data_IF_322132129225
#
_entry.id   IF_322132129225
#
_cell.length_a   1.000
_cell.length_b   1.000
_cell.length_c   1.000
_cell.angle_alpha   90.00
_cell.angle_beta   90.00
_cell.angle_gamma   90.00
#
_symmetry.space_group_name_H-M   'P 1'
#
loop_
_entity.id
_entity.type
_entity.pdbx_description
1 polymer ?
#
# COMPACT_ATOMS: atom_id res chain seq x y z
N UNK A 1 -12.18 -11.52 -1.34
CA UNK A 1 -10.75 -11.87 -0.55
C UNK A 1 -11.17 -11.76 0.95
N UNK A 2 -11.92 -10.86 1.56
CA UNK A 2 -12.00 -10.70 3.05
C UNK A 2 -13.09 -12.08 3.29
N UNK A 3 -13.72 -12.59 2.31
CA UNK A 3 -14.97 -13.59 3.22
C UNK A 3 -13.97 -14.71 2.51
N UNK A 4 -13.32 -15.13 2.09
CA UNK A 4 -12.28 -16.48 1.79
C UNK A 4 -11.58 -16.85 3.01
N UNK A 5 -11.15 -15.35 2.96
CA UNK A 5 -10.10 -15.20 4.36
C UNK A 5 -10.73 -15.80 5.93
N UNK A 6 -11.87 -15.61 6.08
CA UNK A 6 -12.73 -15.49 7.23
C UNK A 6 -13.33 -16.89 6.94
N UNK A 7 -13.27 -17.06 5.61
CA UNK A 7 -14.26 -19.05 5.69
C UNK A 7 -12.89 -19.34 6.00
N UNK A 8 -12.01 -19.26 5.68
CA UNK A 8 -10.52 -20.44 5.73
C UNK A 8 -10.17 -19.97 7.20
N UNK A 9 -10.58 -18.85 7.85
CA UNK A 9 -9.37 -18.41 9.08
C UNK A 9 -8.07 -18.46 8.50
N UNK A 10 -7.86 -17.70 7.57
CA UNK A 10 -6.40 -17.36 6.94
C UNK A 10 -5.65 -16.22 7.33
N UNK A 11 -4.47 -16.49 7.62
CA UNK A 11 -3.46 -15.02 8.05
C UNK A 11 -3.29 -14.81 6.24
N UNK A 12 -3.54 -13.31 6.20
CA UNK A 12 -3.22 -12.68 4.81
C UNK A 12 -2.02 -11.67 5.45
N UNK A 13 -1.28 -11.91 4.36
CA UNK A 13 0.28 -11.08 3.75
C UNK A 13 -0.33 -10.28 2.09
N UNK A 14 0.27 -9.29 2.69
CA UNK A 14 -0.40 -8.52 1.04
C UNK A 14 1.68 -8.09 0.41
N UNK A 15 1.74 -8.31 -0.74
CA UNK A 15 3.27 -7.72 -1.50
C UNK A 15 3.47 -6.60 -1.46
N UNK A 16 4.38 -5.24 -1.24
CA UNK A 16 4.38 -3.78 -1.61
C UNK A 16 3.20 -3.21 -2.47
N UNK A 17 3.26 -3.93 -3.90
CA UNK A 17 1.62 -3.63 -4.70
C UNK A 17 0.63 -4.22 -4.32
N UNK A 18 0.48 -4.45 -3.14
CA UNK A 18 -1.24 -5.03 -3.01
C UNK A 18 -1.29 -4.32 -1.45
N UNK A 19 -0.42 -3.47 -1.56
CA UNK A 19 -1.02 -2.96 -0.02
C UNK A 19 -2.13 -2.01 -0.04
N UNK A 20 -3.14 -2.43 1.32
CA UNK A 20 -4.58 -2.02 1.05
C UNK A 20 -5.21 -2.92 0.40
N UNK A 21 -5.25 -4.29 -0.80
CA UNK A 21 -5.98 -4.69 -0.96
C UNK A 21 -6.96 -5.22 0.01
N UNK A 22 -6.36 -5.90 1.13
CA UNK A 22 -6.96 -6.51 2.26
C UNK A 22 -6.76 -5.34 3.31
N UNK A 23 -8.25 -5.11 3.99
CA UNK A 23 -7.94 -3.92 4.94
C UNK A 23 -7.31 -4.33 5.91
N UNK A 24 -6.40 -3.33 6.19
CA UNK A 24 -5.35 -3.61 7.55
C UNK A 24 -5.45 -3.96 9.02
N UNK A 25 -6.52 -2.98 9.20
CA UNK A 25 -7.06 -3.21 10.31
C UNK A 25 -8.03 -4.96 11.01
N UNK A 26 -8.23 -5.65 9.71
CA UNK A 26 -8.30 -7.00 9.41
C UNK A 26 -7.69 -7.81 10.88
N UNK A 27 -8.29 -8.49 11.69
CA UNK A 27 -7.81 -9.77 12.50
C UNK A 27 -7.39 -10.47 11.90
N UNK A 28 -7.15 -11.04 10.82
CA UNK A 28 -6.38 -12.07 10.28
C UNK A 28 -5.17 -10.92 8.96
N UNK A 29 -4.90 -9.76 9.51
CA UNK A 29 -3.65 -8.94 8.01
C UNK A 29 -2.96 -9.24 9.27
N UNK A 30 -1.48 -10.17 8.50
CA UNK A 30 -0.32 -10.20 9.18
C UNK A 30 0.47 -8.59 8.76
N UNK A 31 0.57 -8.63 7.65
CA UNK A 31 1.23 -7.22 7.12
C UNK A 31 1.69 -7.27 5.96
N UNK A 32 2.88 -6.66 5.61
CA UNK A 32 3.36 -6.02 4.27
C UNK A 32 5.09 -6.47 4.66
N UNK A 33 5.57 -6.14 5.23
CA UNK A 33 7.04 -6.13 5.17
C UNK A 33 7.72 -6.42 6.94
N UNK A 34 8.71 -7.38 7.17
CA UNK A 34 8.88 -6.97 8.62
C UNK A 34 9.47 -7.86 8.86
N UNK A 35 9.28 -8.29 10.08
CA UNK A 35 9.68 -10.02 10.66
C UNK A 35 8.39 -10.79 11.19
N UNK A 36 7.40 -9.92 11.05
CA UNK A 36 6.13 -11.01 11.58
C UNK A 36 5.20 -11.35 10.32
N UNK A 37 5.54 -11.06 8.83
CA UNK A 37 4.82 -11.91 7.35
C UNK A 37 6.01 -13.06 7.24
N UNK A 38 7.33 -13.04 7.31
CA UNK A 38 8.26 -14.02 7.56
C UNK A 38 8.23 -14.91 8.52
N UNK A 39 7.74 -14.80 9.58
CA UNK A 39 7.43 -15.44 10.78
C UNK A 39 6.56 -16.68 10.22
N UNK A 40 5.04 -15.68 9.50
CA UNK A 40 4.02 -16.75 8.90
C UNK A 40 4.60 -17.28 7.72
N UNK A 41 5.09 -17.28 6.63
CA UNK A 41 5.87 -17.22 5.77
C UNK A 41 6.96 -18.62 6.11
N UNK A 42 7.79 -18.73 7.05
CA UNK A 42 8.19 -19.50 7.52
C UNK A 42 7.38 -20.93 8.46
N UNK A 43 6.44 -20.41 9.18
CA UNK A 43 5.73 -21.66 9.84
C UNK A 43 4.53 -22.31 8.88
N UNK A 44 4.11 -21.44 7.59
CA UNK A 44 3.35 -21.91 6.52
C UNK A 44 3.76 -23.67 5.72
N UNK A 45 2.78 -23.99 5.70
CA UNK A 45 2.61 -25.67 4.79
C UNK A 45 2.41 -25.47 3.85
N UNK A 46 1.06 -24.93 3.38
CA UNK A 46 0.12 -24.30 2.43
C UNK A 46 0.47 -22.38 2.03
N UNK A 47 0.22 -21.91 1.27
CA UNK A 47 0.64 -20.93 0.54
C UNK A 47 0.03 -20.50 -0.90
N UNK A 48 -1.74 -20.14 -0.60
CA UNK A 48 -2.60 -19.73 -1.81
C UNK A 48 -2.06 -18.34 -2.15
N UNK A 49 -1.47 -18.18 -3.02
CA UNK A 49 -0.78 -17.01 -4.09
C UNK A 49 -1.96 -16.56 -5.16
N UNK A 50 -3.02 -15.00 -4.85
CA UNK A 50 -2.82 -14.39 -5.79
C UNK A 50 -2.96 -13.24 -6.28
N UNK A 51 -2.68 -13.31 -7.77
CA UNK A 51 -2.46 -11.96 -8.81
C UNK A 51 -0.69 -11.94 -8.18
N UNK A 52 0.31 -12.67 -7.27
CA UNK A 52 1.24 -11.84 -7.21
C UNK A 52 2.35 -13.44 -8.28
N UNK A 53 3.41 -12.29 -8.79
CA UNK A 53 4.63 -13.42 -9.73
C UNK A 53 5.60 -14.15 -8.78
N UNK A 54 5.34 -14.13 -7.28
CA UNK A 54 6.56 -14.62 -5.71
C UNK A 54 7.60 -13.87 -6.50
N UNK A 55 8.10 -13.39 -7.25
CA UNK A 55 9.55 -12.71 -7.68
C UNK A 55 10.09 -12.47 -6.71
N UNK A 56 10.99 -12.36 -6.07
CA UNK A 56 12.01 -12.61 -4.93
C UNK A 56 12.89 -10.52 -5.33
N UNK A 57 12.98 -10.26 -4.52
CA UNK A 57 13.38 -8.97 -4.48
C UNK A 57 13.55 -8.20 -2.95
N UNK A 58 14.14 -6.85 -3.22
CA UNK A 58 14.46 -6.52 -1.54
C UNK A 58 13.18 -5.98 -1.26
N UNK A 59 11.97 -5.95 -1.97
CA UNK A 59 10.81 -4.78 -1.44
C UNK A 59 9.42 -6.24 -1.79
N UNK A 60 9.56 -7.60 -1.35
CA UNK A 60 8.92 -8.78 -1.83
C UNK A 60 9.57 -9.68 -0.90
N UNK A 61 8.44 -10.60 -0.35
CA UNK A 61 9.06 -11.82 -0.03
C UNK A 61 9.01 -13.14 -0.35
N UNK A 62 10.66 -13.40 -0.07
CA UNK A 62 10.79 -14.71 -0.90
C UNK A 62 9.97 -16.22 -0.30
N UNK A 63 9.11 -16.85 -0.20
CA UNK A 63 9.23 -18.11 0.21
C UNK A 63 10.33 -19.33 0.46
N UNK A 64 10.42 -19.03 2.35
CA UNK A 64 11.46 -19.68 2.96
C UNK A 64 11.12 -21.22 2.26
N UNK A 65 11.67 -22.56 2.74
CA UNK A 65 11.81 -23.70 1.93
C UNK A 65 10.47 -23.97 1.04
N UNK A 66 10.60 -23.12 -0.05
CA UNK A 66 9.50 -23.66 -0.67
C UNK A 66 9.45 -25.34 -1.52
N UNK A 67 10.40 -25.56 -1.80
CA UNK A 67 10.25 -27.12 -2.09
C UNK A 67 9.37 -28.01 -0.73
N UNK A 68 9.54 -28.02 0.46
CA UNK A 68 9.04 -28.11 1.61
C UNK A 68 7.29 -27.65 1.63
N UNK A 69 6.75 -26.87 1.16
CA UNK A 69 5.65 -26.10 1.34
C UNK A 69 4.33 -25.73 -0.03
N UNK A 70 3.23 -27.08 -0.11
CA UNK A 70 2.32 -26.65 -0.75
C UNK A 70 2.26 -25.33 -1.27
N UNK A 71 2.50 -24.87 -2.85
CA UNK A 71 2.39 -23.55 -3.39
C UNK A 71 1.17 -23.43 -4.56
N UNK A 72 -0.20 -22.80 -4.26
CA UNK A 72 -0.92 -22.64 -4.57
C UNK A 72 -1.07 -20.91 -5.68
N UNK A 73 -0.86 -21.15 -7.15
CA UNK A 73 -0.83 -19.75 -7.48
C UNK A 73 -1.65 -19.66 -8.65
N UNK A 74 -2.02 -18.66 -8.17
CA UNK A 74 -3.45 -17.68 -9.28
C UNK A 74 -2.93 -16.89 -9.71
N UNK A 75 -3.19 -16.32 -11.32
CA UNK A 75 -3.00 -15.66 -12.17
C UNK A 75 -3.40 -15.18 -13.37
N UNK A 76 -3.22 -14.10 -13.63
CA UNK A 76 -3.98 -13.86 -15.19
C UNK A 76 -3.07 -14.43 -16.08
N UNK A 77 -1.61 -13.88 -15.75
CA UNK A 77 -1.01 -14.26 -17.20
C UNK A 77 -0.32 -15.59 -16.79
N UNK A 78 0.10 -16.86 -17.95
CA UNK A 78 0.56 -17.96 -17.70
C UNK A 78 1.85 -17.75 -17.40
N UNK A 79 2.73 -16.85 -17.77
CA UNK A 79 4.46 -16.83 -17.78
C UNK A 79 4.62 -16.13 -15.97
N UNK A 80 3.65 -15.96 -15.35
CA UNK A 80 3.93 -16.29 -14.01
C UNK A 80 3.52 -17.10 -13.38
N UNK A 81 3.22 -18.00 -13.75
CA UNK A 81 2.88 -19.37 -13.25
C UNK A 81 4.19 -20.42 -13.11
N UNK A 82 4.31 -20.80 -12.10
CA UNK A 82 5.61 -22.07 -11.57
C UNK A 82 6.93 -21.08 -11.93
N UNK A 83 7.31 -19.77 -12.51
CA UNK A 83 8.02 -19.70 -12.67
C UNK A 83 9.42 -19.18 -11.96
N UNK A 84 8.87 -18.95 -10.61
CA UNK A 84 9.82 -19.18 -9.45
C UNK A 84 9.99 -20.17 -8.09
N UNK A 85 8.87 -20.43 -7.86
CA UNK A 85 8.77 -21.74 -6.78
C UNK A 85 8.17 -22.92 -7.69
N UNK A 86 8.53 -23.95 -7.35
CA UNK A 86 7.46 -25.05 -8.14
C UNK A 86 6.32 -25.25 -7.24
N UNK A 87 5.07 -25.05 -8.20
CA UNK A 87 3.64 -24.68 -8.08
C UNK A 87 3.24 -25.93 -7.90
N UNK A 88 2.25 -26.41 -7.13
CA UNK A 88 1.80 -27.75 -6.88
C UNK A 88 0.12 -27.79 -8.11
N UNK A 89 -0.33 -26.43 -7.43
CA UNK A 89 -1.74 -26.23 -8.38
C UNK A 89 -1.53 -24.82 -8.69
N UNK A 90 -1.73 -24.92 -10.15
CA UNK A 90 -1.56 -23.67 -11.14
C UNK A 90 -3.31 -23.27 -10.84
N UNK A 91 -3.80 -22.18 -10.69
CA UNK A 91 -4.74 -21.41 -11.62
C UNK A 91 -4.99 -20.22 -12.76
N UNK A 92 -5.35 -20.34 -14.01
CA UNK A 92 -4.81 -19.37 -14.57
C UNK A 92 -6.70 -18.31 -14.54
N UNK A 93 -6.42 -17.66 -14.52
CA UNK A 93 -7.80 -16.35 -14.07
C UNK A 93 -7.92 -15.41 -13.39
N UNK A 94 -8.63 -14.51 -13.70
CA UNK A 94 -8.82 -13.37 -13.34
C UNK A 94 -9.05 -13.65 -11.32
N UNK A 95 -8.27 -12.65 -10.81
CA UNK A 95 -8.25 -12.88 -9.06
C UNK A 95 -9.79 -12.94 -8.15
N UNK A 96 -10.62 -11.93 -8.78
CA UNK A 96 -11.86 -11.47 -8.45
C UNK A 96 -12.61 -12.95 -8.42
N UNK A 97 -12.62 -13.39 -9.84
CA UNK A 97 -13.83 -14.56 -10.28
C UNK A 97 -12.70 -15.58 -9.59
N UNK A 98 -11.81 -16.26 -9.25
CA UNK A 98 -10.98 -17.10 -8.90
C UNK A 98 -11.31 -17.18 -7.34
N UNK A 99 -11.25 -16.02 -6.54
CA UNK A 99 -11.48 -16.08 -5.44
C UNK A 99 -12.68 -16.35 -5.05
N UNK A 100 -13.83 -15.29 -6.20
CA UNK A 100 -15.25 -15.71 -5.71
C UNK A 100 -15.52 -17.44 -5.53
N UNK A 101 -15.15 -17.92 -6.63
CA UNK A 101 -15.29 -19.39 -6.77
C UNK A 101 -14.45 -20.04 -5.65
N UNK A 102 -13.55 -20.34 -5.15
CA UNK A 102 -13.53 -20.64 -4.25
C UNK A 102 -13.70 -20.55 -2.82
N UNK A 103 -14.62 -19.32 -2.41
CA UNK A 103 -15.09 -18.63 -1.39
C UNK A 103 -16.55 -19.57 -1.53
N UNK A 104 -17.45 -19.68 -2.61
CA UNK A 104 -18.78 -20.54 -2.56
C UNK A 104 -18.48 -21.97 -2.32
N UNK A 105 -16.92 -22.36 -3.04
CA UNK A 105 -17.20 -23.77 -2.89
C UNK A 105 -16.69 -24.42 -1.66
N UNK A 106 -15.84 -23.60 -0.87
CA UNK A 106 -15.63 -23.79 0.49
C UNK A 106 -16.84 -23.53 1.28
N UNK A 107 -17.90 -22.44 1.34
CA UNK A 107 -18.79 -22.55 1.63
C UNK A 107 -19.90 -23.72 1.94
N UNK A 108 -20.09 -23.94 0.38
CA UNK A 108 -20.89 -25.22 -0.28
C UNK A 108 -20.99 -26.64 0.25
N UNK A 109 -19.09 -27.01 0.95
CA UNK A 109 -18.34 -27.84 1.29
C UNK A 109 -18.28 -27.52 2.69
N UNK A 110 -18.71 -26.88 3.48
CA UNK A 110 -18.51 -26.77 5.19
C UNK A 110 -20.38 -25.87 5.27
N UNK A 111 -21.05 -26.20 4.39
CA UNK A 111 -22.23 -25.80 4.78
C UNK A 111 -22.53 -24.08 5.41
N UNK A 112 -21.61 -23.69 5.13
CA UNK A 112 -21.39 -22.02 5.29
C UNK A 112 -20.20 -21.82 6.71
N UNK A 113 -19.73 -23.30 7.09
CA UNK A 113 -18.90 -22.47 8.27
C UNK A 113 -17.71 -22.39 8.54
N UNK A 114 -17.29 -22.44 7.30
CA UNK A 114 -15.88 -22.58 7.07
C UNK A 114 -15.11 -23.53 7.65
N UNK A 115 -13.40 -23.63 8.33
CA UNK A 115 -12.73 -23.82 8.77
C UNK A 115 -12.74 -23.21 10.12
N UNK A 116 -12.81 -23.85 11.41
CA UNK A 116 -12.48 -23.38 12.91
C UNK A 116 -11.76 -22.49 13.04
N UNK A 117 -12.20 -21.54 13.58
CA UNK A 117 -10.98 -20.60 13.82
C UNK A 117 -9.73 -20.95 14.69
N UNK A 118 -9.61 -21.73 15.78
CA UNK A 118 -8.99 -22.35 17.05
C UNK A 118 -8.72 -20.67 17.38
N UNK A 119 -6.52 -20.38 17.51
CA UNK A 119 -6.36 -19.21 17.89
C UNK A 119 -5.55 -18.53 16.85
N UNK A 120 -6.40 -18.62 15.44
CA UNK A 120 -5.69 -18.00 14.52
C UNK A 120 -5.86 -16.01 14.74
N UNK A 121 -6.77 -15.77 15.53
CA UNK A 121 -6.85 -14.48 15.52
C UNK A 121 -5.72 -13.90 16.39
N UNK A 122 -5.45 -14.68 17.60
CA UNK A 122 -4.97 -14.31 18.66
C UNK A 122 -3.47 -14.46 18.09
N UNK A 123 -2.94 -15.29 17.39
CA UNK A 123 -1.52 -16.06 16.82
C UNK A 123 -1.16 -14.63 15.89
N UNK A 124 -2.31 -14.44 15.16
CA UNK A 124 -1.65 -13.00 14.02
C UNK A 124 -1.78 -11.50 14.56
N UNK A 125 -2.33 -11.43 15.94
CA UNK A 125 -2.22 -10.46 16.72
C UNK A 125 -0.85 -11.11 17.37
N UNK A 126 -0.69 -11.22 18.08
CA UNK A 126 0.29 -11.81 18.47
C UNK A 126 1.92 -11.28 17.99
N UNK A 127 1.88 -11.91 16.93
CA UNK A 127 3.16 -12.13 15.77
C UNK A 127 3.20 -10.32 15.35
N UNK A 128 1.89 -9.80 14.96
CA UNK A 128 2.08 -8.38 14.08
C UNK A 128 2.43 -7.53 15.38
N UNK A 129 1.74 -8.09 16.71
CA UNK A 129 2.10 -7.02 17.66
C UNK A 129 3.63 -6.96 18.51
N UNK A 130 4.50 -8.00 18.14
CA UNK A 130 5.73 -8.57 18.89
C UNK A 130 6.68 -7.44 17.40
N UNK A 131 6.47 -7.97 16.29
CA UNK A 131 7.15 -7.61 15.23
C UNK A 131 6.79 -6.50 14.25
N UNK A 132 6.04 -5.48 15.60
CA UNK A 132 5.84 -3.77 15.17
C UNK A 132 6.21 -3.16 16.44
N UNK A 133 6.73 -3.77 17.66
CA UNK A 133 6.91 -3.15 18.71
C UNK A 133 7.91 -1.82 18.83
N UNK A 134 8.97 -2.24 17.88
CA UNK A 134 9.84 -1.04 18.05
C UNK A 134 9.44 0.06 17.17
N UNK A 135 8.62 -0.47 16.28
CA UNK A 135 8.55 0.69 15.29
C UNK A 135 7.40 1.86 16.02
N UNK A 136 6.60 1.47 16.98
CA UNK A 136 5.59 1.89 17.96
C UNK A 136 6.70 2.86 18.76
N UNK A 137 7.49 2.73 19.53
CA UNK A 137 8.19 3.02 20.47
C UNK A 137 8.53 4.58 19.41
N UNK A 138 9.34 4.32 18.18
CA UNK A 138 10.29 5.09 17.29
C UNK A 138 8.99 6.41 16.90
N UNK A 139 7.83 5.24 16.61
CA UNK A 139 6.73 6.26 15.95
C UNK A 139 5.97 7.62 17.33
N UNK A 140 6.29 7.04 18.78
CA UNK A 140 6.05 7.43 19.84
C UNK A 140 7.83 8.68 20.52
N UNK A 141 8.07 7.89 19.81
CA UNK A 141 9.76 9.06 20.00
C UNK A 141 9.33 10.75 20.23
N UNK A 142 10.12 11.32 21.15
CA UNK A 142 10.04 12.86 20.78
C UNK A 142 11.25 13.42 20.93
N UNK A 143 12.63 12.68 20.32
CA UNK A 143 14.02 12.81 20.26
C UNK A 143 14.27 14.05 19.15
N UNK A 144 15.36 15.00 19.21
CA UNK A 144 15.97 15.90 18.41
C UNK A 144 17.16 15.23 17.77
N UNK A 145 17.07 15.48 16.16
CA UNK A 145 16.45 15.50 15.22
C UNK A 145 15.59 14.70 15.27
N UNK A 146 14.44 14.70 14.61
CA UNK A 146 13.07 14.25 15.03
C UNK A 146 13.40 12.97 14.09
N UNK A 147 12.60 11.30 14.58
CA UNK A 147 12.53 10.01 14.45
C UNK A 147 11.52 9.88 13.15
N UNK A 148 11.75 9.65 11.95
CA UNK A 148 11.15 9.92 10.75
C UNK A 148 9.66 8.87 10.87
N UNK A 149 9.86 7.67 11.64
CA UNK A 149 8.65 7.14 12.37
C UNK A 149 7.68 7.73 12.94
N UNK A 150 7.91 8.76 13.64
CA UNK A 150 7.02 9.61 14.50
C UNK A 150 6.18 10.47 13.45
N UNK A 151 6.89 10.63 12.04
CA UNK A 151 6.15 11.54 11.07
C UNK A 151 5.06 10.54 10.71
N UNK A 152 5.56 9.48 10.37
CA UNK A 152 4.49 8.16 9.69
C UNK A 152 3.47 8.15 10.64
N UNK A 153 3.75 8.04 12.01
CA UNK A 153 2.36 7.93 12.94
C UNK A 153 1.87 8.94 12.96
N UNK A 154 2.75 9.74 13.13
CA UNK A 154 1.20 11.34 13.15
C UNK A 154 0.63 11.31 11.92
N UNK A 155 1.47 11.15 10.64
CA UNK A 155 0.50 11.11 10.07
C UNK A 155 -0.76 9.79 9.36
N UNK A 156 -0.84 8.80 10.33
CA UNK A 156 -1.73 7.69 10.39
C UNK A 156 -2.76 8.70 11.54
N UNK A 157 -3.07 9.82 12.37
CA UNK A 157 -3.60 10.04 13.36
C UNK A 157 -4.62 10.96 12.71
N UNK A 158 -3.77 11.96 11.30
CA UNK A 158 -4.64 13.03 11.01
C UNK A 158 -5.25 12.33 9.64
N UNK A 159 -4.73 11.65 8.61
CA UNK A 159 -4.91 11.45 7.83
C UNK A 159 -6.21 10.65 7.40
N UNK A 160 -7.81 10.80 6.97
CA UNK A 160 -8.26 9.61 6.83
C UNK A 160 -8.48 8.58 5.97
N UNK A 161 -7.80 7.61 6.48
CA UNK A 161 -7.87 6.04 6.29
C UNK A 161 -8.69 5.59 5.38
N UNK A 162 -9.91 6.42 5.04
CA UNK A 162 -11.06 5.92 4.26
C UNK A 162 -10.72 6.89 2.94
N UNK A 163 -10.26 7.77 2.67
CA UNK A 163 -9.88 8.99 2.10
C UNK A 163 -8.95 9.68 1.62
N UNK A 164 -8.04 8.86 1.79
CA UNK A 164 -6.78 8.92 1.72
C UNK A 164 -5.62 8.49 0.39
N UNK A 165 -4.74 8.98 0.09
CA UNK A 165 -3.98 8.39 -1.04
C UNK A 165 -2.11 8.65 0.00
N UNK A 166 -1.36 7.80 0.10
CA UNK A 166 0.02 7.86 0.50
C UNK A 166 0.77 7.38 -0.81
N UNK A 167 1.81 7.45 -0.96
CA UNK A 167 3.00 7.61 -1.96
C UNK A 167 4.25 7.85 -1.20
N UNK A 168 5.24 7.44 -1.63
CA UNK A 168 6.46 7.17 -1.01
C UNK A 168 7.47 7.43 -2.77
N UNK A 169 8.92 7.88 -2.63
CA UNK A 169 9.84 7.53 -3.25
C UNK A 169 10.75 6.48 -2.71
N UNK A 170 11.22 6.09 -3.56
CA UNK A 170 12.87 5.13 -3.20
C UNK A 170 13.44 5.70 -2.51
N UNK A 171 14.23 4.76 -1.73
CA UNK A 171 14.98 4.58 -0.54
C UNK A 171 14.29 4.25 0.97
N UNK A 172 14.82 5.10 2.00
CA UNK A 172 14.21 4.54 3.79
C UNK A 172 12.79 4.86 3.48
N UNK A 173 11.95 6.14 3.04
CA UNK A 173 11.33 6.63 2.74
C UNK A 173 10.25 5.32 2.58
N UNK A 174 10.26 4.77 1.41
CA UNK A 174 9.78 3.22 0.97
C UNK A 174 9.61 2.39 1.88
N UNK A 175 11.01 2.11 2.59
CA UNK A 175 10.97 1.04 3.61
C UNK A 175 10.60 0.96 4.71
N UNK A 176 10.86 2.43 5.53
CA UNK A 176 10.04 2.44 6.58
C UNK A 176 8.53 3.06 6.16
N UNK A 177 7.99 3.79 5.45
CA UNK A 177 6.41 3.68 5.43
C UNK A 177 5.69 2.83 5.08
N UNK A 178 6.64 2.03 3.85
CA UNK A 178 5.58 0.33 3.74
C UNK A 178 5.53 -0.44 4.86
N UNK A 179 6.49 -0.04 5.95
CA UNK A 179 6.48 -1.26 7.34
C UNK A 179 5.01 -0.68 7.87
N UNK A 180 5.03 0.31 8.16
CA UNK A 180 4.26 1.19 9.30
C UNK A 180 2.90 1.56 8.94
N UNK A 181 3.12 2.12 7.63
CA UNK A 181 1.71 2.97 7.23
C UNK A 181 0.74 2.20 7.06
N UNK A 182 -0.53 2.28 8.02
CA UNK A 182 -1.60 1.11 7.40
C UNK A 182 -2.43 1.92 6.58
N UNK A 183 -2.99 1.06 5.36
CA UNK A 183 -4.67 1.72 4.24
C UNK A 183 -5.60 0.62 4.86
N UNK A 184 -6.30 1.05 4.54
CA UNK A 184 -7.74 0.40 4.69
C UNK A 184 -8.96 0.40 3.65
N UNK A 185 -8.55 1.04 2.02
CA UNK A 185 -8.92 0.97 1.31
C UNK A 185 -7.66 0.25 0.22
N UNK A 186 -8.90 -0.31 -0.56
CA UNK A 186 -7.67 -0.55 -2.29
C UNK A 186 -6.69 0.42 -2.89
N UNK A 187 -6.02 0.46 -3.47
CA UNK A 187 -5.15 1.73 -3.73
C UNK A 187 -4.89 2.56 -3.15
N UNK A 188 -5.13 2.69 -1.70
CA UNK A 188 -4.79 3.87 -0.53
C UNK A 188 -3.51 4.30 -0.03
N UNK A 189 -2.96 3.23 -0.22
CA UNK A 189 -1.14 3.44 -0.87
C UNK A 189 -0.60 2.58 -2.44
N UNK A 190 -0.35 3.87 -2.66
CA UNK A 190 0.49 3.91 -4.01
C UNK A 190 1.90 3.29 -3.84
N UNK A 191 1.88 1.95 -3.52
CA UNK A 191 3.22 1.32 -3.84
C UNK A 191 4.29 0.92 -5.18
N UNK A 192 5.41 1.57 -5.69
CA UNK A 192 6.16 1.18 -6.43
C UNK A 192 7.01 0.29 -5.80
N UNK A 193 7.10 -1.01 -6.18
CA UNK A 193 8.05 -2.16 -5.54
C UNK A 193 8.64 -2.73 -6.55
N UNK A 194 9.16 -2.51 -8.20
CA UNK A 194 9.48 -3.41 -8.65
C UNK A 194 10.71 -3.05 -9.44
N UNK A 195 11.00 -2.00 -8.97
CA UNK A 195 12.22 -0.87 -9.84
C UNK A 195 12.57 0.23 -8.78
N UNK A 196 13.55 0.92 -8.21
CA UNK A 196 13.76 1.74 -7.33
C UNK A 196 13.90 3.41 -8.19
N UNK A 197 13.03 4.02 -8.51
CA UNK A 197 13.14 5.14 -9.26
C UNK A 197 12.81 6.46 -8.21
N UNK A 198 13.67 7.15 -8.27
CA UNK A 198 13.50 8.29 -7.53
C UNK A 198 12.45 8.98 -8.74
N UNK A 199 11.56 9.97 -7.80
CA UNK A 199 10.61 10.81 -8.24
C UNK A 199 9.23 10.63 -9.11
N UNK A 200 8.92 8.76 -8.35
CA UNK A 200 7.97 8.49 -8.81
C UNK A 200 6.72 8.98 -7.58
N UNK A 201 7.29 9.37 -6.05
CA UNK A 201 6.06 9.94 -5.15
C UNK A 201 5.13 10.94 -5.52
N UNK A 202 6.34 12.14 -6.24
CA UNK A 202 5.23 13.15 -6.47
C UNK A 202 4.14 13.00 -7.99
N UNK A 203 4.54 12.13 -8.89
CA UNK A 203 3.99 12.01 -10.01
C UNK A 203 2.15 11.25 -9.76
N UNK A 204 2.87 10.33 -8.80
CA UNK A 204 1.68 9.01 -7.69
C UNK A 204 0.58 10.37 -7.39
N UNK A 205 1.36 10.93 -6.53
CA UNK A 205 0.00 11.57 -5.22
C UNK A 205 -0.68 12.34 -6.77
N UNK A 206 -0.16 13.49 -7.40
CA UNK A 206 -0.26 13.92 -8.66
C UNK A 206 -1.45 13.43 -9.14
N UNK A 207 -1.29 12.36 -9.94
CA UNK A 207 -1.97 10.99 -10.84
C UNK A 207 -3.66 10.88 -9.73
N UNK A 208 -3.00 10.80 -8.42
CA UNK A 208 -4.39 10.10 -7.26
C UNK A 208 -5.34 11.55 -7.51
N UNK A 209 -4.75 12.31 -6.95
CA UNK A 209 -5.31 13.87 -6.85
C UNK A 209 -6.19 14.04 -8.20
N UNK A 210 -5.54 14.12 -9.26
CA UNK A 210 -6.15 14.15 -10.84
C UNK A 210 -7.41 12.93 -10.56
N UNK A 211 -7.06 11.85 -10.29
CA UNK A 211 -8.47 11.09 -10.69
C UNK A 211 -9.43 10.89 -9.48
N UNK A 212 -9.47 11.92 -8.49
CA UNK A 212 -10.02 11.63 -7.23
C UNK A 212 -9.72 13.05 -6.64
N UNK A 213 -9.86 14.32 -7.06
CA UNK A 213 -9.86 15.48 -6.47
C UNK A 213 -10.67 15.76 -4.91
N UNK A 214 -11.30 15.32 -4.14
CA UNK A 214 -11.91 15.32 -3.20
C UNK A 214 -10.85 13.93 -2.33
N UNK A 215 -9.93 13.81 -2.56
CA UNK A 215 -9.13 12.59 -1.51
C UNK A 215 -7.77 13.49 -1.15
N UNK A 216 -7.49 13.53 0.32
CA UNK A 216 -5.87 13.69 0.64
C UNK A 216 -4.71 12.99 -0.32
N UNK A 217 -3.85 13.58 -0.79
CA UNK A 217 -3.01 12.96 -1.56
C UNK A 217 -1.50 13.59 -1.01
N UNK A 218 -1.11 12.24 -0.54
CA UNK A 218 0.46 12.69 0.36
C UNK A 218 1.57 11.49 -0.55
N UNK A 219 2.45 12.49 -0.87
CA UNK A 219 3.95 12.30 -1.21
C UNK A 219 4.83 11.83 -0.51
N UNK A 220 5.43 11.21 0.15
CA UNK A 220 7.12 11.27 1.53
C UNK A 220 7.92 10.62 0.71
N UNK A 221 8.69 11.53 0.33
CA UNK A 221 9.90 11.84 -0.52
C UNK A 221 11.00 12.43 0.56
N UNK A 222 12.23 11.84 -0.23
CA UNK A 222 13.61 12.11 0.77
C UNK A 222 14.40 13.33 -0.09
N UNK A 223 15.09 14.01 0.29
CA UNK A 223 15.99 15.37 -0.37
C UNK A 223 16.12 14.58 -1.98
N UNK A 224 16.85 13.55 -1.79
CA UNK A 224 17.08 13.23 -3.03
C UNK A 224 16.01 13.12 -4.29
N UNK A 225 14.76 13.07 -3.81
CA UNK A 225 13.68 12.45 -4.46
C UNK A 225 13.32 13.97 -4.67
N UNK A 226 13.39 15.14 -3.82
CA UNK A 226 12.79 16.26 -4.04
C UNK A 226 13.67 17.09 -4.88
N UNK A 227 15.12 16.73 -4.82
CA UNK A 227 15.87 16.89 -5.66
C UNK A 227 15.91 16.68 -7.61
N UNK A 228 15.48 15.22 -7.81
CA UNK A 228 15.10 14.70 -8.62
C UNK A 228 13.69 15.23 -9.56
N UNK A 229 12.82 15.56 -8.90
CA UNK A 229 11.60 16.48 -8.82
C UNK A 229 11.26 17.93 -8.81
N UNK A 230 12.32 18.72 -8.53
CA UNK A 230 12.07 20.35 -7.89
C UNK A 230 11.28 20.88 -9.53
N UNK A 231 11.99 20.92 -10.50
CA UNK A 231 11.19 21.31 -11.45
C UNK A 231 9.97 21.02 -11.74
N UNK A 232 9.13 19.74 -11.37
CA UNK A 232 8.06 19.60 -11.45
C UNK A 232 7.33 19.69 -10.65
N UNK A 233 7.46 20.35 -9.25
CA UNK A 233 6.58 20.92 -8.56
C UNK A 233 5.99 22.73 -9.33
N UNK A 234 6.47 22.86 -10.13
CA UNK A 234 5.79 24.26 -10.98
C UNK A 234 4.24 23.77 -11.21
N UNK A 235 4.18 22.17 -12.18
CA UNK A 235 2.81 21.89 -12.04
C UNK A 235 1.61 21.76 -11.36
N UNK A 236 1.94 21.51 -10.18
CA UNK A 236 0.66 21.64 -9.16
C UNK A 236 0.69 23.15 -8.79
N UNK A 237 1.37 24.09 -8.87
CA UNK A 237 1.25 25.59 -8.79
C UNK A 237 0.71 26.03 -9.86
N UNK A 238 0.85 25.50 -11.12
CA UNK A 238 0.34 26.02 -12.13
C UNK A 238 -0.90 25.12 -12.26
N UNK A 239 -1.46 24.49 -11.86
CA UNK A 239 -2.37 23.86 -11.88
C UNK A 239 -3.64 24.01 -10.62
N UNK A 240 -3.09 25.02 -9.45
CA UNK A 240 -4.01 25.20 -8.11
C UNK A 240 -4.48 24.25 -7.78
N UNK A 241 -3.86 22.88 -7.60
CA UNK A 241 -3.41 21.69 -6.38
C UNK A 241 -3.63 21.78 -5.11
N UNK A 242 -2.95 22.98 -4.38
CA UNK A 242 -2.81 23.86 -3.13
C UNK A 242 -4.14 24.45 -2.95
N UNK A 243 -5.32 24.70 -3.89
CA UNK A 243 -6.29 25.62 -3.22
C UNK A 243 -7.14 24.77 -3.20
N UNK A 244 -8.07 24.75 -2.09
CA UNK A 244 -9.25 24.34 -1.72
C UNK A 244 -10.54 24.18 -2.88
N UNK A 245 -10.55 24.69 -3.73
CA UNK A 245 -11.57 25.21 -4.51
C UNK A 245 -11.80 23.87 -6.14
N UNK A 246 -12.98 23.17 -6.33
CA UNK A 246 -12.72 22.15 -7.10
C UNK A 246 -12.69 23.12 -8.13
N UNK A 247 -12.20 23.90 -8.74
CA UNK A 247 -12.66 24.43 -10.31
C UNK A 247 -10.82 24.05 -11.59
N UNK A 248 -11.38 22.13 -11.65
CA UNK A 248 -10.59 22.25 -12.90
C UNK A 248 -10.84 22.49 -14.09
N UNK A 249 -9.73 23.14 -14.72
CA UNK A 249 -9.91 23.56 -16.45
C UNK A 249 -10.07 22.24 -16.42
N UNK A 250 -11.40 21.37 -17.05
CA UNK A 250 -11.88 20.47 -18.06
C UNK A 250 -11.13 20.83 -19.57
N UNK A 251 -10.38 19.78 -20.12
CA UNK A 251 -10.25 19.99 -21.27
C UNK A 251 -11.02 20.09 -22.27
N UNK A 252 -11.41 21.22 -22.61
CA UNK A 252 -12.14 21.62 -23.27
C UNK A 252 -12.52 23.26 -23.25
N UNK A 253 -12.26 23.97 -22.34
CA UNK A 253 -12.04 25.50 -22.34
C UNK A 253 -11.34 26.14 -23.11
N UNK A 254 -11.72 27.01 -24.01
CA UNK A 254 -10.75 27.79 -24.88
C UNK A 254 -10.00 28.59 -23.73
N UNK A 255 -8.82 29.41 -24.38
CA UNK A 255 -8.44 30.19 -23.51
C UNK A 255 -9.00 31.44 -23.33
N UNK A 256 -9.89 31.93 -22.42
CA UNK A 256 -10.18 33.21 -21.90
C UNK A 256 -9.26 34.20 -21.49
N UNK A 257 -9.02 34.66 -21.86
CA UNK A 257 -7.89 35.77 -21.65
C UNK A 257 -7.77 36.44 -20.50
N UNK A 258 -7.07 37.37 -19.68
CA UNK A 258 -6.40 37.68 -18.34
C UNK A 258 -7.59 38.95 -18.41
N UNK A 259 -8.26 38.62 -16.63
CA UNK A 259 -9.15 39.76 -16.29
C UNK A 259 -9.21 39.14 -15.27
N UNK A 260 -8.82 40.27 -14.07
CA UNK A 260 -8.95 40.66 -12.78
C UNK A 260 -8.93 39.74 -11.65
N UNK A 261 -7.41 38.96 -11.45
CA UNK A 261 -7.03 38.76 -9.72
C UNK A 261 -6.11 40.45 -9.31
N UNK A 262 -6.42 40.52 -8.29
CA UNK A 262 -5.95 41.73 -7.72
C UNK A 262 -5.02 41.35 -6.87
N UNK A 263 -3.64 42.43 -7.56
CA UNK A 263 -2.16 42.34 -7.10
C UNK A 263 -2.30 43.28 -5.91
N UNK A 264 -2.02 42.30 -5.20
CA UNK A 264 -1.34 42.83 -3.58
C UNK A 264 0.32 42.86 -3.74
N UNK A 265 0.21 44.38 -3.42
CA UNK A 265 1.67 44.74 -3.64
C UNK A 265 2.03 45.36 -2.31
N UNK A 266 2.71 44.44 -1.84
CA UNK A 266 3.67 44.41 -0.65
C UNK A 266 4.60 46.16 -0.93
N UNK A 267 4.51 46.90 -0.45
CA UNK A 267 5.28 48.21 -0.02
C UNK A 267 6.22 47.94 0.98
N UNK A 268 7.17 48.18 0.42
CA UNK A 268 8.63 47.98 1.70
C UNK A 268 8.43 49.80 2.12
N UNK A 269 8.34 50.11 3.62
CA UNK A 269 8.68 51.33 4.52
C UNK A 269 10.17 51.42 4.60
N UNK A 270 10.72 52.52 3.31
CA UNK A 270 12.13 52.50 4.06
C UNK A 270 11.92 54.09 4.97
N UNK A 271 12.25 53.80 6.01
CA UNK A 271 12.87 55.55 6.98
C UNK A 271 13.78 54.63 7.92
#
# INVERSE_FOLDING_TARGET
>A
MVGLAELLNAPVITTLKAKGAFPENHPLFVGVRGEHPIAYLNKSDVILTVGSSLSPGRFTHGIPNAPGKTIIQCNLDDLHLNRIFPTHHAVLGDAKFTLQALADEVSRRTDGAGRAAGNVVAEVRETRDAGLAEYREAMASSDTPINPYRVYGDMMKVLDPQNSFVTHDSGNTRDQLSTVYDTLIPRGFLGWGNISTLGFGLAGAMAAKLAFPERQSIAVTGDAGVGYMLGNLEVPVRQHWASPSPTWPTAGSPATAPGSGATVTTRTPTA
#
